data_IF_839471889431
#
_entry.id   IF_839471889431
#
_cell.length_a   1.000
_cell.length_b   1.000
_cell.length_c   1.000
_cell.angle_alpha   90.00
_cell.angle_beta   90.00
_cell.angle_gamma   90.00
#
_symmetry.space_group_name_H-M   'P 1'
#
loop_
_entity.id
_entity.type
_entity.pdbx_description
1 polymer ?
#
# COMPACT_ATOMS: atom_id res chain seq x y z
N UNK A 1 46.33 14.12 27.83
CA UNK A 1 47.26 14.53 26.87
C UNK A 1 46.28 14.83 25.74
N UNK A 2 46.61 16.10 25.26
CA UNK A 2 45.34 16.37 24.63
C UNK A 2 46.10 16.09 22.74
N UNK A 3 44.85 15.72 22.27
CA UNK A 3 45.27 15.98 20.56
C UNK A 3 43.44 16.22 20.30
N UNK A 4 43.61 17.69 20.12
CA UNK A 4 42.30 18.44 19.10
C UNK A 4 42.81 17.93 17.32
N UNK A 5 41.56 17.97 16.23
CA UNK A 5 41.84 17.86 15.91
C UNK A 5 40.42 18.32 15.00
N UNK A 6 40.58 19.84 14.82
CA UNK A 6 39.93 21.08 13.83
C UNK A 6 39.02 20.65 12.63
N UNK A 7 37.79 20.11 12.35
CA UNK A 7 37.28 20.65 11.44
C UNK A 7 35.43 20.80 11.66
N UNK A 8 35.12 22.09 12.09
CA UNK A 8 33.43 22.35 12.09
C UNK A 8 33.18 22.70 10.98
N UNK A 9 32.22 21.65 10.43
CA UNK A 9 31.39 22.15 9.61
C UNK A 9 29.95 21.79 9.78
N UNK A 10 29.79 22.82 10.26
CA UNK A 10 27.90 22.84 10.74
C UNK A 10 27.42 22.24 9.77
N UNK A 11 26.30 21.37 9.70
CA UNK A 11 25.22 21.22 8.57
C UNK A 11 24.44 22.22 8.75
N UNK A 12 24.47 22.80 8.17
CA UNK A 12 23.26 23.81 8.09
C UNK A 12 21.77 22.68 7.90
N UNK A 13 21.40 22.66 8.53
CA UNK A 13 19.83 22.14 8.09
C UNK A 13 19.24 23.34 7.42
N UNK A 14 18.80 23.27 6.11
CA UNK A 14 17.71 23.78 5.50
C UNK A 14 16.54 23.88 6.11
N UNK A 15 15.80 25.03 6.35
CA UNK A 15 14.52 25.03 7.06
C UNK A 15 13.50 24.45 6.11
N UNK A 16 12.77 23.17 7.34
CA UNK A 16 11.72 23.18 6.39
C UNK A 16 10.87 23.43 4.99
N UNK A 17 11.15 22.67 4.20
CA UNK A 17 9.79 23.25 3.10
C UNK A 17 8.57 23.11 3.75
N UNK A 18 7.85 24.37 3.77
CA UNK A 18 6.12 24.61 4.09
C UNK A 18 5.73 23.67 3.28
N UNK A 19 4.95 22.63 3.39
CA UNK A 19 4.09 21.33 2.44
C UNK A 19 3.08 22.63 3.02
N UNK A 20 2.51 23.30 3.97
CA UNK A 20 1.39 24.00 3.88
C UNK A 20 1.11 24.96 2.82
N UNK A 21 2.22 25.74 1.72
CA UNK A 21 1.97 26.50 1.11
C UNK A 21 1.88 25.71 -0.42
N UNK A 22 2.37 24.72 -0.70
CA UNK A 22 1.83 24.15 -1.50
C UNK A 22 0.64 23.45 -1.76
N UNK A 23 0.18 22.83 -0.80
CA UNK A 23 -1.49 22.41 -0.64
C UNK A 23 -2.49 23.55 -0.82
N UNK A 24 -2.27 24.41 -0.69
CA UNK A 24 -3.06 25.76 -0.23
C UNK A 24 -3.30 26.25 -2.06
N UNK A 25 -1.62 26.46 -2.67
CA UNK A 25 -1.91 26.75 -4.29
C UNK A 25 -2.62 25.45 -5.12
N UNK A 26 -2.59 24.44 -4.86
CA UNK A 26 -3.33 23.48 -5.35
C UNK A 26 -4.65 23.18 -5.22
N UNK A 27 -5.06 23.66 -3.53
CA UNK A 27 -6.78 23.52 -3.56
C UNK A 27 -7.07 24.35 -4.57
N UNK A 28 -6.64 25.92 -3.93
CA UNK A 28 -7.52 26.75 -5.54
C UNK A 28 -7.72 26.53 -6.41
N UNK A 29 -6.24 25.87 -7.21
CA UNK A 29 -6.77 25.58 -8.70
C UNK A 29 -7.71 24.44 -9.21
N UNK A 30 -7.83 23.47 -8.42
CA UNK A 30 -8.76 22.20 -8.17
C UNK A 30 -9.96 22.69 -8.23
N UNK A 31 -10.34 23.95 -7.19
CA UNK A 31 -11.41 24.48 -6.82
C UNK A 31 -12.49 24.99 -8.36
N UNK A 32 -11.53 25.59 -8.95
CA UNK A 32 -11.39 26.64 -10.12
C UNK A 32 -12.02 25.62 -11.21
N UNK A 33 -11.00 24.44 -11.77
CA UNK A 33 -11.12 23.50 -12.45
C UNK A 33 -12.69 23.24 -12.51
N UNK A 34 -13.65 22.89 -10.94
CA UNK A 34 -14.74 22.15 -11.46
C UNK A 34 -15.77 23.25 -11.52
N UNK A 35 -15.50 24.39 -12.06
CA UNK A 35 -16.73 25.50 -11.95
C UNK A 35 -16.72 25.49 -13.58
N UNK A 36 -16.07 25.06 -14.83
CA UNK A 36 -16.20 25.46 -15.91
C UNK A 36 -17.19 24.74 -16.92
N UNK A 37 -17.35 23.73 -16.10
CA UNK A 37 -18.41 22.53 -16.59
C UNK A 37 -19.91 23.21 -16.38
N UNK A 38 -20.81 23.38 -17.40
CA UNK A 38 -22.09 24.02 -17.79
C UNK A 38 -22.82 22.91 -16.52
N UNK A 39 -23.47 23.20 -15.76
CA UNK A 39 -24.55 22.28 -15.30
C UNK A 39 -25.99 22.99 -15.48
N UNK A 40 -26.71 22.52 -15.66
CA UNK A 40 -28.29 22.83 -15.17
C UNK A 40 -28.85 22.07 -14.42
N UNK A 41 -29.41 23.11 -13.32
CA UNK A 41 -30.06 22.29 -12.38
C UNK A 41 -31.05 21.39 -12.16
N UNK A 42 -31.29 20.92 -13.19
CA UNK A 42 -32.03 19.77 -12.85
C UNK A 42 -30.83 18.13 -12.98
N UNK A 43 -29.78 18.20 -12.46
CA UNK A 43 -28.57 17.05 -12.43
C UNK A 43 -27.97 17.09 -10.62
N UNK A 44 -28.76 18.07 -10.02
CA UNK A 44 -28.19 18.18 -8.80
C UNK A 44 -29.12 16.90 -7.62
N UNK A 45 -29.34 16.40 -8.39
CA UNK A 45 -29.72 15.08 -7.63
C UNK A 45 -28.83 13.85 -8.40
N UNK A 46 -27.62 14.14 -8.85
CA UNK A 46 -26.33 13.16 -8.81
C UNK A 46 -26.12 13.09 -7.26
N UNK A 47 -26.11 11.80 -6.25
CA UNK A 47 -25.30 11.32 -5.43
C UNK A 47 -23.66 12.05 -5.23
N UNK A 48 -23.85 12.38 -4.16
CA UNK A 48 -22.60 12.24 -3.83
C UNK A 48 -22.17 11.41 -3.47
N UNK A 49 -21.06 10.72 -4.75
CA UNK A 49 -20.19 9.71 -4.57
C UNK A 49 -19.54 9.57 -3.81
N UNK A 50 -19.94 9.62 -1.70
CA UNK A 50 -19.21 9.44 -0.83
C UNK A 50 -17.90 8.38 -1.68
N UNK A 51 -16.73 9.22 -1.32
CA UNK A 51 -15.42 8.59 -1.86
C UNK A 51 -14.93 7.41 -0.55
N UNK A 52 -15.50 6.13 -1.22
CA UNK A 52 -14.88 4.91 -0.35
C UNK A 52 -13.94 4.93 0.42
N UNK A 53 -13.58 4.30 1.43
CA UNK A 53 -12.20 3.71 2.12
C UNK A 53 -11.29 3.02 1.87
N UNK A 54 -10.44 3.23 1.88
CA UNK A 54 -9.08 2.43 1.77
C UNK A 54 -9.04 1.67 3.10
N UNK A 55 -9.18 0.46 3.25
CA UNK A 55 -8.77 -0.77 3.97
C UNK A 55 -7.00 -1.38 4.45
N UNK A 56 -6.49 -0.93 5.16
CA UNK A 56 -5.12 -1.28 5.75
C UNK A 56 -5.09 -2.56 6.53
N UNK A 57 -4.53 -3.55 6.04
CA UNK A 57 -4.22 -4.72 7.11
C UNK A 57 -3.07 -4.70 7.69
N UNK A 58 -3.39 -4.65 9.04
CA UNK A 58 -1.68 -5.12 9.70
C UNK A 58 -1.41 -5.70 10.54
N UNK A 59 -0.75 -6.74 10.76
CA UNK A 59 0.19 -8.12 11.72
C UNK A 59 0.81 -7.95 11.82
N UNK A 60 1.55 -8.59 13.13
CA UNK A 60 2.71 -8.50 13.68
C UNK A 60 4.10 -8.46 12.86
N UNK A 61 5.16 -7.67 13.27
CA UNK A 61 6.43 -7.34 12.26
C UNK A 61 6.24 -6.89 10.71
N UNK A 62 4.87 -6.05 10.54
CA UNK A 62 4.87 -5.53 9.48
C UNK A 62 5.30 -4.35 8.86
N UNK A 63 6.03 -4.30 7.65
CA UNK A 63 6.84 -3.47 7.16
C UNK A 63 6.53 -2.12 6.83
N UNK A 64 6.73 -0.79 8.02
CA UNK A 64 5.47 0.43 7.70
C UNK A 64 6.33 1.06 6.57
N UNK A 65 7.59 1.16 6.37
CA UNK A 65 7.78 2.15 5.00
C UNK A 65 7.26 1.41 3.65
N UNK A 66 7.01 0.28 3.31
CA UNK A 66 6.42 -0.76 1.89
C UNK A 66 5.46 0.15 2.03
N UNK A 67 4.30 0.89 2.48
CA UNK A 67 3.15 1.63 1.77
C UNK A 67 2.73 3.14 2.63
N UNK A 68 3.92 3.61 2.98
CA UNK A 68 3.78 4.75 3.30
C UNK A 68 3.79 6.03 2.10
N UNK A 69 4.07 5.58 0.89
CA UNK A 69 4.00 6.00 -0.32
C UNK A 69 2.53 6.27 -0.66
N UNK A 70 1.88 5.34 -0.43
CA UNK A 70 0.45 4.73 -1.06
C UNK A 70 -0.40 5.58 0.23
N UNK A 71 -0.45 5.81 1.61
CA UNK A 71 -1.01 6.32 2.44
C UNK A 71 -0.74 7.93 2.63
N UNK A 72 0.32 8.43 1.83
CA UNK A 72 0.84 9.95 1.43
C UNK A 72 -0.28 10.68 0.47
N UNK A 73 -0.44 9.44 -0.80
CA UNK A 73 -1.26 9.49 -2.05
C UNK A 73 -2.57 9.88 -2.00
N UNK A 74 -3.25 9.00 -0.78
CA UNK A 74 -4.51 8.79 -0.26
C UNK A 74 -5.05 9.63 0.40
N UNK A 75 -3.78 10.41 1.45
CA UNK A 75 -4.08 11.57 2.34
C UNK A 75 -4.12 12.63 1.38
N UNK A 76 -3.52 13.17 0.58
CA UNK A 76 -3.36 14.06 -0.43
C UNK A 76 -4.82 14.53 -1.41
N UNK A 77 -4.92 12.65 -1.60
CA UNK A 77 -6.54 12.47 -2.04
C UNK A 77 -7.33 12.97 -1.26
N UNK A 78 -7.47 13.20 0.05
CA UNK A 78 -7.99 12.99 1.30
C UNK A 78 -9.46 11.86 1.28
N UNK A 79 -8.67 11.23 0.89
CA UNK A 79 -9.40 9.34 1.23
C UNK A 79 -9.09 8.71 2.12
N UNK A 80 -10.59 8.53 2.94
CA UNK A 80 -9.96 7.69 4.27
C UNK A 80 -9.35 6.26 4.38
N UNK A 81 -8.73 6.21 4.98
CA UNK A 81 -7.99 5.21 5.69
C UNK A 81 -8.57 4.62 6.75
N UNK A 82 -8.45 3.32 6.68
CA UNK A 82 -9.19 2.62 7.72
C UNK A 82 -7.89 1.62 8.18
N UNK A 83 -7.38 1.25 9.58
CA UNK A 83 -6.42 0.40 9.81
C UNK A 83 -6.75 -0.88 10.55
N UNK A 84 -6.86 -2.05 10.06
CA UNK A 84 -7.34 -3.12 10.68
C UNK A 84 -6.02 -4.27 10.89
N UNK A 85 -6.84 -4.70 12.09
CA UNK A 85 -5.91 -6.00 12.76
C UNK A 85 -7.06 -6.59 13.16
N UNK A 86 -6.14 -8.04 13.68
CA UNK A 86 -7.28 -9.25 13.91
C UNK A 86 -7.77 -8.74 15.49
N UNK A 87 -6.77 -8.48 16.37
CA UNK A 87 -7.19 -7.73 17.41
C UNK A 87 -7.47 -6.11 17.64
N UNK A 88 -7.84 -5.83 18.55
CA UNK A 88 -8.12 -3.94 19.39
C UNK A 88 -6.26 -3.64 19.71
N UNK A 89 -5.54 -4.95 19.97
CA UNK A 89 -4.48 -4.87 20.54
C UNK A 89 -3.16 -3.84 19.78
N UNK A 90 -2.46 -3.26 19.92
CA UNK A 90 -1.31 -2.37 19.78
C UNK A 90 -0.40 -3.20 18.23
N UNK A 91 -0.65 -3.57 17.52
CA UNK A 91 0.46 -4.06 16.52
C UNK A 91 1.73 -3.08 15.99
N UNK A 92 3.05 -4.47 16.65
CA UNK A 92 4.15 -4.00 15.98
C UNK A 92 4.60 -3.91 15.03
N UNK A 93 5.41 -3.07 14.36
CA UNK A 93 6.27 -3.06 13.42
C UNK A 93 7.48 -3.68 12.88
N UNK A 94 7.86 -3.93 12.44
CA UNK A 94 9.31 -4.60 12.37
C UNK A 94 10.49 -4.14 13.02
N UNK A 95 10.14 -2.07 12.76
CA UNK A 95 11.56 -1.32 13.51
C UNK A 95 11.02 -0.90 14.51
N UNK A 96 9.94 -1.63 15.18
CA UNK A 96 9.59 -1.56 16.47
C UNK A 96 8.41 -0.45 16.94
N UNK A 97 7.98 0.28 15.78
CA UNK A 97 6.73 1.25 15.60
C UNK A 97 5.43 0.84 16.39
N UNK A 98 4.66 1.12 17.22
CA UNK A 98 3.56 0.45 17.59
C UNK A 98 2.23 1.51 17.61
N UNK A 99 1.31 0.27 16.23
CA UNK A 99 0.44 0.84 15.84
C UNK A 99 -1.18 0.42 16.61
N UNK A 100 -1.95 1.05 16.84
CA UNK A 100 -3.37 1.00 17.49
C UNK A 100 -4.49 0.70 16.10
N UNK A 101 -4.80 -0.34 15.51
CA UNK A 101 -5.83 -0.45 14.99
C UNK A 101 -6.86 0.44 15.18
N UNK A 102 -7.48 1.30 14.13
CA UNK A 102 -8.98 1.59 14.40
C UNK A 102 -10.59 0.43 14.50
N UNK A 103 -9.93 -0.42 13.95
CA UNK A 103 -10.96 -1.56 13.55
C UNK A 103 -10.39 -3.03 13.84
N UNK A 104 -11.32 -4.01 14.48
CA UNK A 104 -10.95 -5.43 14.04
C UNK A 104 -11.80 -5.76 12.64
N UNK A 105 -10.99 -6.96 12.37
CA UNK A 105 -11.29 -7.60 10.69
C UNK A 105 -12.91 -8.11 10.77
N UNK A 106 -13.50 -8.09 11.74
CA UNK A 106 -14.54 -8.79 12.31
C UNK A 106 -15.55 -7.60 12.39
N UNK A 107 -14.98 -6.66 12.13
CA UNK A 107 -15.82 -4.94 12.95
C UNK A 107 -16.30 -4.40 11.27
N UNK A 108 -15.98 -4.98 10.21
CA UNK A 108 -15.57 -4.40 8.59
C UNK A 108 -17.03 -4.39 7.89
N UNK A 109 -18.03 -3.09 7.49
CA UNK A 109 -18.59 -3.09 6.76
C UNK A 109 -17.89 -3.30 5.09
N UNK A 110 -17.93 -3.86 4.25
CA UNK A 110 -17.13 -4.19 2.99
C UNK A 110 -17.92 -3.10 2.24
N UNK A 111 -18.83 -2.81 2.28
CA UNK A 111 -19.50 -1.61 1.35
C UNK A 111 -18.90 -0.65 1.61
N UNK A 112 -18.58 -0.12 2.56
CA UNK A 112 -17.55 1.36 2.86
C UNK A 112 -16.61 1.28 2.66
N UNK A 113 -15.45 0.23 1.60
CA UNK A 113 -14.51 -0.16 1.02
C UNK A 113 -14.78 -0.23 -0.54
N UNK A 114 -13.32 0.19 -0.90
CA UNK A 114 -13.11 0.45 -2.58
C UNK A 114 -11.44 -0.20 -2.44
N UNK A 115 -10.85 -0.36 -1.23
CA UNK A 115 -9.69 -0.97 -1.46
C UNK A 115 -9.11 -1.96 -0.54
N UNK A 116 -7.75 -2.70 -0.54
CA UNK A 116 -7.16 -3.28 0.55
C UNK A 116 -5.93 -2.50 0.07
N UNK A 117 -5.09 -2.64 1.02
CA UNK A 117 -3.94 -2.54 1.16
C UNK A 117 -3.31 -3.55 2.25
N UNK A 118 -2.26 -4.45 2.06
CA UNK A 118 -1.55 -5.87 2.26
C UNK A 118 0.26 -5.39 2.56
N UNK A 119 0.61 -4.59 3.69
CA UNK A 119 2.20 -4.51 3.53
C UNK A 119 2.92 -6.11 3.95
N UNK A 120 4.26 -6.28 3.34
CA UNK A 120 5.06 -7.17 3.73
C UNK A 120 4.93 -7.11 5.65
N UNK A 121 5.99 -8.16 6.10
CA UNK A 121 6.18 -7.98 7.11
C UNK A 121 7.48 -9.02 7.33
N UNK A 122 8.62 -9.52 8.47
CA UNK A 122 9.43 -9.97 8.98
C UNK A 122 9.14 -11.68 9.37
N UNK A 123 8.00 -12.23 9.62
CA UNK A 123 7.62 -13.02 9.57
C UNK A 123 5.88 -13.11 9.37
N UNK A 124 5.15 -13.69 8.37
CA UNK A 124 3.81 -13.44 7.99
C UNK A 124 2.56 -14.73 8.42
N UNK A 125 3.58 -15.58 8.87
CA UNK A 125 3.09 -17.00 9.55
C UNK A 125 1.90 -17.10 10.36
N UNK A 126 1.76 -16.16 11.50
CA UNK A 126 1.06 -15.97 12.28
C UNK A 126 -0.58 -15.17 11.24
N UNK A 127 -0.47 -14.73 10.08
CA UNK A 127 -1.33 -14.09 9.48
C UNK A 127 -1.95 -15.06 8.80
N UNK A 128 -0.41 -15.34 7.81
CA UNK A 128 -1.21 -16.88 6.72
C UNK A 128 -1.73 -17.68 7.10
N UNK A 129 -1.62 -17.75 8.25
CA UNK A 129 -2.63 -19.14 8.37
C UNK A 129 -3.84 -19.26 9.41
N UNK A 130 -4.15 -17.56 9.77
CA UNK A 130 -5.00 -17.39 10.21
C UNK A 130 -6.30 -17.07 9.34
N UNK A 131 -7.38 -18.43 9.30
CA UNK A 131 -8.52 -18.25 8.29
C UNK A 131 -9.08 -17.21 8.17
N UNK A 132 -9.57 -16.15 9.49
CA UNK A 132 -9.98 -15.20 10.06
C UNK A 132 -9.55 -14.14 8.86
N UNK A 133 -8.22 -14.04 9.23
CA UNK A 133 -7.57 -12.65 8.10
C UNK A 133 -7.66 -13.51 6.67
N UNK A 134 -7.87 -14.55 6.17
CA UNK A 134 -7.47 -14.89 4.94
C UNK A 134 -8.98 -14.75 4.16
N UNK A 135 -10.23 -14.62 5.06
CA UNK A 135 -11.29 -14.38 5.42
C UNK A 135 -11.61 -12.80 4.95
N UNK A 136 -11.25 -12.40 5.85
CA UNK A 136 -11.17 -10.36 5.35
C UNK A 136 -11.11 -10.50 4.20
N UNK A 137 -9.27 -11.27 3.74
CA UNK A 137 -8.99 -10.58 2.75
C UNK A 137 -9.82 -11.03 0.98
N UNK A 138 -10.80 -11.90 0.97
CA UNK A 138 -11.75 -12.71 0.17
C UNK A 138 -12.35 -11.56 0.00
N UNK A 139 -13.19 -10.96 1.02
CA UNK A 139 -13.94 -9.91 1.15
C UNK A 139 -14.08 -8.83 -0.40
N UNK A 140 -12.50 -8.50 -0.31
CA UNK A 140 -12.04 -7.82 -1.33
C UNK A 140 -11.71 -8.25 -3.05
N UNK A 141 -12.16 -9.31 -3.19
CA UNK A 141 -12.19 -9.95 -4.24
C UNK A 141 -12.21 -9.21 -5.29
N UNK A 142 -13.79 -8.19 -5.59
CA UNK A 142 -13.96 -7.28 -6.56
C UNK A 142 -13.71 -5.96 -5.88
N UNK A 143 -12.72 -5.65 -5.08
CA UNK A 143 -12.02 -4.63 -4.83
C UNK A 143 -10.43 -4.38 -5.45
N UNK A 144 -9.98 -2.82 -5.36
CA UNK A 144 -8.30 -2.81 -5.72
C UNK A 144 -7.62 -3.62 -4.76
N UNK A 145 -6.80 -4.43 -4.99
CA UNK A 145 -5.90 -4.98 -3.39
C UNK A 145 -4.50 -4.32 -4.44
N UNK A 146 -3.91 -3.98 -3.35
CA UNK A 146 -2.26 -3.71 -3.13
C UNK A 146 -1.58 -4.39 -1.92
N UNK A 147 -0.50 -5.36 -2.76
CA UNK A 147 -0.09 -6.27 -1.96
C UNK A 147 1.44 -6.01 -2.47
N UNK A 148 2.15 -6.19 -1.01
CA UNK A 148 3.51 -5.45 -1.43
C UNK A 148 4.72 -6.43 -0.78
N UNK A 149 5.72 -7.15 -1.34
CA UNK A 149 6.72 -7.56 -0.43
C UNK A 149 6.27 -8.97 -0.25
N UNK A 150 6.36 -9.52 0.84
CA UNK A 150 6.05 -11.26 1.20
C UNK A 150 4.33 -10.77 1.41
N UNK A 151 3.45 -10.14 1.07
CA UNK A 151 2.16 -9.95 1.25
C UNK A 151 1.17 -10.49 0.32
N UNK A 152 1.95 -10.92 -0.79
CA UNK A 152 1.46 -11.70 -2.21
C UNK A 152 0.99 -13.29 -1.83
N UNK A 153 1.68 -13.70 -1.51
CA UNK A 153 1.26 -14.95 -0.50
C UNK A 153 -0.11 -15.31 -0.09
N UNK A 154 -0.21 -14.14 0.65
CA UNK A 154 -2.05 -14.23 1.28
C UNK A 154 -2.76 -13.96 0.25
N UNK A 155 -2.53 -13.71 -1.03
CA UNK A 155 -3.71 -13.51 -1.49
C UNK A 155 -3.47 -14.77 -2.79
N UNK A 156 -2.64 -15.53 -2.75
CA UNK A 156 -2.18 -16.64 -2.96
C UNK A 156 -3.16 -17.66 -2.33
N UNK A 157 -3.14 -18.02 -0.72
CA UNK A 157 -3.42 -18.68 0.09
C UNK A 157 -5.20 -18.14 0.52
N UNK A 158 -5.61 -16.92 -0.01
CA UNK A 158 -6.87 -16.90 -0.04
C UNK A 158 -7.48 -16.93 -1.22
N UNK A 159 -7.09 -17.60 -2.65
CA UNK A 159 -7.26 -18.11 -3.80
C UNK A 159 -7.46 -16.97 -4.99
N UNK A 160 -6.76 -15.63 -4.68
CA UNK A 160 -7.06 -14.78 -5.53
C UNK A 160 -6.23 -14.44 -6.64
N UNK A 161 -4.89 -15.14 -6.66
CA UNK A 161 -3.55 -15.08 -7.71
C UNK A 161 -3.61 -16.61 -8.04
N UNK A 162 -4.43 -17.55 -7.95
CA UNK A 162 -3.92 -19.21 -8.17
C UNK A 162 -3.78 -18.76 -9.68
N UNK A 163 -2.54 -19.10 -10.33
CA UNK A 163 -2.13 -19.30 -11.63
C UNK A 163 -2.18 -18.41 -12.50
N UNK A 164 -2.42 -16.75 -12.00
CA UNK A 164 -2.45 -15.63 -12.48
C UNK A 164 -0.78 -14.99 -11.96
N UNK A 165 -0.06 -14.34 -12.44
CA UNK A 165 1.29 -13.12 -12.40
C UNK A 165 1.14 -12.93 -11.49
N UNK A 166 2.27 -12.49 -10.33
CA UNK A 166 2.51 -11.89 -9.16
C UNK A 166 3.73 -11.31 -8.65
N UNK A 167 4.16 -11.04 -8.16
CA UNK A 167 5.51 -10.25 -7.96
C UNK A 167 5.32 -10.41 -6.07
N UNK A 168 6.46 -11.01 -5.90
CA UNK A 168 6.97 -11.23 -4.29
C UNK A 168 8.03 -11.22 -4.25
N UNK A 169 8.34 -10.13 -2.85
CA UNK A 169 9.83 -10.03 -2.37
C UNK A 169 10.26 -11.63 -1.74
N UNK A 170 10.29 -12.27 -1.90
CA UNK A 170 10.90 -13.44 -0.91
C UNK A 170 11.12 -14.87 -2.67
N UNK A 171 12.08 -15.66 -2.14
CA UNK A 171 12.76 -16.89 -2.65
C UNK A 171 11.68 -17.97 -3.05
N UNK A 172 11.44 -18.35 -3.99
CA UNK A 172 10.32 -19.24 -4.58
C UNK A 172 10.52 -21.16 -3.08
N UNK A 173 11.84 -21.36 -3.63
CA UNK A 173 12.53 -22.52 -3.34
C UNK A 173 12.00 -22.50 -1.52
N UNK A 174 12.27 -21.25 -0.39
CA UNK A 174 11.72 -21.14 1.03
C UNK A 174 10.67 -21.20 1.16
N UNK A 175 9.87 -20.76 0.19
CA UNK A 175 8.49 -20.41 -0.05
C UNK A 175 7.99 -21.93 0.36
N UNK A 176 8.06 -23.10 -0.70
CA UNK A 176 7.95 -24.11 -1.39
C UNK A 176 8.40 -25.13 0.58
N UNK A 177 9.05 -24.68 1.15
CA UNK A 177 9.71 -25.26 2.24
C UNK A 177 8.54 -25.31 3.23
N UNK A 178 7.74 -24.15 3.39
CA UNK A 178 6.60 -23.42 3.74
C UNK A 178 5.12 -24.31 3.75
N UNK A 179 5.33 -25.33 2.69
CA UNK A 179 4.29 -25.85 2.18
C UNK A 179 3.62 -25.11 1.26
N UNK A 180 4.07 -24.22 0.21
CA UNK A 180 3.17 -23.74 -1.15
C UNK A 180 3.72 -25.16 -2.10
N UNK A 181 2.91 -25.38 -2.85
CA UNK A 181 3.11 -25.80 -3.97
C UNK A 181 4.03 -25.20 -5.62
N UNK A 182 4.38 -25.79 -6.38
CA UNK A 182 5.10 -25.39 -7.73
C UNK A 182 3.92 -24.90 -8.22
N UNK A 183 2.71 -25.63 -8.30
CA UNK A 183 1.50 -24.82 -8.54
C UNK A 183 0.98 -23.72 -8.47
N UNK A 184 1.01 -23.25 -6.84
CA UNK A 184 0.45 -22.51 -6.36
C UNK A 184 1.46 -21.17 -6.90
N UNK A 185 2.99 -21.26 -7.14
CA UNK A 185 4.10 -19.92 -7.24
C UNK A 185 4.71 -20.32 -8.81
N UNK A 186 4.07 -20.88 -9.43
CA UNK A 186 4.35 -21.09 -10.60
C UNK A 186 4.72 -19.71 -11.80
N UNK A 187 3.29 -18.73 -11.19
CA UNK A 187 3.53 -16.98 -12.43
C UNK A 187 4.00 -16.14 -11.14
N UNK A 188 5.16 -16.86 -9.63
CA UNK A 188 5.39 -15.88 -8.96
C UNK A 188 6.74 -15.44 -9.70
N UNK A 189 7.21 -13.86 -9.63
CA UNK A 189 8.19 -13.34 -9.80
C UNK A 189 8.86 -12.76 -8.52
N UNK A 190 9.69 -13.89 -8.02
CA UNK A 190 10.11 -13.36 -6.63
C UNK A 190 11.53 -12.32 -6.80
N UNK A 191 12.39 -11.72 -5.57
CA UNK A 191 13.07 -11.10 -5.55
C UNK A 191 14.43 -10.86 -6.48
N UNK A 192 15.28 -12.40 -6.39
CA UNK A 192 16.12 -12.46 -6.79
C UNK A 192 15.82 -13.02 -8.47
N UNK A 193 15.01 -12.99 -8.59
CA UNK A 193 14.43 -13.42 -10.68
C UNK A 193 14.61 -11.95 -10.88
N UNK A 194 13.68 -10.81 -9.87
CA UNK A 194 13.77 -9.73 -10.00
C UNK A 194 14.95 -8.96 -10.30
N UNK A 195 15.84 -9.13 -9.77
CA UNK A 195 17.13 -8.03 -10.05
C UNK A 195 18.43 -8.73 -11.11
N UNK A 196 17.63 -10.22 -11.41
CA UNK A 196 18.49 -11.18 -12.94
C UNK A 196 17.80 -10.46 -14.24
N UNK A 197 16.24 -10.40 -14.00
CA UNK A 197 15.46 -9.65 -15.17
C UNK A 197 14.14 -8.74 -14.52
N UNK A 198 14.47 -7.39 -14.41
CA UNK A 198 14.07 -6.72 -13.51
C UNK A 198 12.67 -5.83 -14.62
N UNK A 199 11.30 -6.66 -13.75
CA UNK A 199 10.11 -5.74 -14.20
C UNK A 199 10.16 -4.21 -14.41
N UNK A 200 10.32 -3.98 -15.60
CA UNK A 200 10.84 -2.54 -16.29
C UNK A 200 9.89 -1.85 -15.12
N UNK A 201 8.59 -1.78 -14.77
CA UNK A 201 7.41 -0.87 -14.27
C UNK A 201 8.08 -0.90 -12.84
N UNK A 202 8.51 -2.41 -12.29
CA UNK A 202 8.66 -2.55 -10.72
C UNK A 202 7.49 -3.21 -10.14
N UNK A 203 6.45 -3.54 -10.82
CA UNK A 203 5.13 -3.66 -10.27
C UNK A 203 4.52 -4.22 -11.55
N UNK A 204 3.83 -5.47 -10.85
CA UNK A 204 2.67 -6.46 -11.69
C UNK A 204 1.15 -5.77 -11.22
N UNK A 205 0.60 -5.65 -12.32
CA UNK A 205 -1.14 -5.80 -12.21
C UNK A 205 -1.68 -6.96 -12.51
N UNK A 206 -2.56 -7.38 -12.43
CA UNK A 206 -3.28 -8.98 -12.39
C UNK A 206 -4.73 -8.76 -11.95
N UNK A 207 -5.76 -8.39 -12.86
CA UNK A 207 -6.83 -8.18 -12.80
C UNK A 207 -7.09 -6.51 -11.80
N UNK A 208 -7.85 -6.54 -10.82
CA UNK A 208 -7.94 -5.43 -9.47
C UNK A 208 -6.61 -5.42 -8.84
N UNK A 209 -5.69 -6.68 -8.52
CA UNK A 209 -4.33 -6.72 -7.57
C UNK A 209 -3.27 -6.39 -8.43
N UNK A 210 -2.53 -5.52 -7.57
CA UNK A 210 -1.16 -4.89 -8.13
C UNK A 210 -0.43 -5.25 -6.99
N UNK A 211 0.83 -5.80 -7.74
CA UNK A 211 1.82 -6.58 -6.46
C UNK A 211 2.85 -6.05 -7.07
N UNK A 212 4.29 -6.45 -5.74
CA UNK A 212 5.94 -5.83 -6.09
C UNK A 212 6.52 -6.40 -5.13
N UNK A 213 7.95 -6.04 -5.02
CA UNK A 213 9.03 -6.04 -4.01
C UNK A 213 8.92 -4.87 -3.37
N UNK A 214 9.28 -4.87 -2.01
CA UNK A 214 9.70 -3.82 -0.72
C UNK A 214 10.76 -2.61 -1.95
N UNK A 215 11.20 -3.02 -2.51
CA UNK A 215 12.33 -1.87 -3.17
C UNK A 215 11.74 -0.92 -4.03
N UNK A 216 10.31 -1.12 -4.42
CA UNK A 216 9.95 -0.32 -5.75
C UNK A 216 8.33 0.20 -5.23
N UNK A 217 8.22 0.21 -3.68
CA UNK A 217 7.15 0.89 -2.89
C UNK A 217 7.17 2.03 -3.33
N UNK A 218 7.74 2.81 -4.00
CA UNK A 218 7.35 4.23 -4.48
C UNK A 218 6.62 4.41 -5.68
N UNK A 219 6.68 3.32 -6.81
CA UNK A 219 6.70 2.93 -7.83
C UNK A 219 5.25 2.47 -7.80
N UNK A 220 4.86 1.17 -6.85
CA UNK A 220 4.02 0.44 -6.80
C UNK A 220 2.85 1.17 -6.20
N UNK A 221 3.21 1.99 -4.95
CA UNK A 221 2.18 3.09 -4.34
C UNK A 221 1.76 4.09 -5.25
N UNK A 222 2.31 4.95 -6.26
CA UNK A 222 2.05 5.83 -7.67
C UNK A 222 0.54 4.70 -8.32
N UNK A 223 1.43 3.18 -8.73
CA UNK A 223 0.37 2.45 -9.46
C UNK A 223 -0.88 2.50 -8.66
N UNK A 224 -0.67 1.83 -7.11
CA UNK A 224 -1.46 1.30 -6.58
C UNK A 224 -3.21 2.62 -6.76
N UNK A 225 -2.28 4.35 -6.44
CA UNK A 225 -3.07 5.06 -6.06
C UNK A 225 -3.95 5.27 -7.72
N UNK A 226 -3.45 5.33 -8.90
CA UNK A 226 -3.96 5.28 -10.28
C UNK A 226 -4.99 4.35 -10.46
N UNK A 227 -4.94 2.99 -9.75
CA UNK A 227 -6.15 2.29 -9.71
C UNK A 227 -7.16 2.49 -8.94
N UNK A 228 -7.17 3.14 -8.14
CA UNK A 228 -8.70 3.54 -7.39
C UNK A 228 -8.49 5.06 -7.94
N UNK A 229 -8.09 5.57 -9.12
CA UNK A 229 -8.85 6.81 -9.31
C UNK A 229 -7.47 8.06 -8.90
N UNK A 230 -7.12 7.81 -8.57
CA UNK A 230 -5.94 8.62 -7.63
C UNK A 230 -4.49 8.83 -8.07
N UNK A 231 -4.50 9.91 -9.10
CA UNK A 231 -3.02 10.11 -10.10
C UNK A 231 -2.52 11.35 -9.54
N UNK A 232 -1.36 11.20 -8.89
CA UNK A 232 -0.33 12.09 -8.42
C UNK A 232 0.94 11.75 -9.02
N UNK A 233 1.76 12.95 -9.54
CA UNK A 233 2.93 13.57 -9.94
C UNK A 233 4.13 12.65 -9.29
N UNK A 234 5.05 11.70 -10.86
CA UNK A 234 5.85 11.06 -9.35
C UNK A 234 6.69 11.68 -9.41
N UNK A 235 7.42 12.95 -9.56
CA UNK A 235 8.43 14.23 -9.25
C UNK A 235 7.47 14.78 -7.50
N UNK A 236 6.35 14.28 -7.20
CA UNK A 236 5.94 14.17 -5.78
C UNK A 236 6.85 13.98 -4.87
N UNK A 237 7.33 12.68 -5.05
CA UNK A 237 7.80 11.90 -4.65
C UNK A 237 9.25 11.33 -5.22
N UNK A 238 10.24 12.67 -6.19
CA UNK A 238 11.73 12.42 -6.31
C UNK A 238 11.76 11.59 -7.53
N UNK A 239 10.99 10.81 -8.20
CA UNK A 239 10.88 9.88 -9.37
C UNK A 239 10.85 10.30 -10.37
#
# INVERSE_FOLDING_TARGET
MRLLGDHGRLIKWHPFVDFRFIGKSQRTKNRDLRISIGRTDENLKMTEDIMKKTAVLIYNSFCNFEFSVALEILALAEKEVVIFAHTKEAVKSEDGLMVLPNQTISEINIDEYDSLILPGAMDIREAIENEEVIEFIRKFENKAIGAISIAPLMLVKAGLLSGKPFMAGVNKEEIMEEGFTEQDLEKMVGWDANLESPVKEGYIITDNIITSISYNFVKWGLAFGRMIGIDIPPETFGI
#
